data_IF_816509818068
#
_entry.id   IF_816509818068
#
_cell.length_a   1.000
_cell.length_b   1.000
_cell.length_c   1.000
_cell.angle_alpha   90.00
_cell.angle_beta   90.00
_cell.angle_gamma   90.00
#
_symmetry.space_group_name_H-M   'P 1'
#
loop_
_entity.id
_entity.type
_entity.pdbx_description
1 polymer ?
#
# COMPACT_ATOMS: atom_id res chain seq x y z
N UNK A 1 34.92 27.04 26.59
CA UNK A 1 33.80 26.72 25.85
C UNK A 1 33.29 25.82 25.08
N UNK A 2 32.62 25.26 25.83
CA UNK A 2 32.26 23.73 25.32
C UNK A 2 31.50 23.83 23.87
N UNK A 3 32.22 23.65 22.79
CA UNK A 3 31.07 24.05 21.34
C UNK A 3 29.86 22.66 21.92
N UNK A 4 28.62 23.33 21.65
CA UNK A 4 27.61 21.90 21.72
C UNK A 4 27.48 21.51 20.40
N UNK A 5 28.20 19.74 19.92
CA UNK A 5 28.18 19.46 19.14
C UNK A 5 26.48 18.97 18.78
N UNK A 6 26.05 19.63 18.18
CA UNK A 6 24.44 19.58 17.73
C UNK A 6 24.58 18.42 16.79
N UNK A 7 24.44 17.48 16.61
CA UNK A 7 24.48 16.39 15.91
C UNK A 7 23.00 16.77 15.09
N UNK A 8 22.39 16.69 13.58
CA UNK A 8 21.68 17.30 13.38
C UNK A 8 21.20 16.30 13.16
N UNK A 9 19.63 16.35 13.97
CA UNK A 9 18.43 15.19 14.00
C UNK A 9 18.26 15.05 12.70
N UNK A 10 18.70 13.83 12.11
CA UNK A 10 18.23 13.49 10.87
C UNK A 10 16.82 13.28 10.37
N UNK A 11 16.39 14.36 9.70
CA UNK A 11 14.94 14.66 9.05
C UNK A 11 14.13 13.59 8.70
N UNK A 12 12.86 12.95 9.35
CA UNK A 12 12.36 12.01 8.82
C UNK A 12 12.20 11.97 7.34
N UNK A 13 12.57 10.70 6.67
CA UNK A 13 12.37 10.46 5.03
C UNK A 13 10.91 10.25 4.94
N UNK A 14 10.39 10.89 4.57
CA UNK A 14 8.90 10.95 3.80
C UNK A 14 8.55 10.10 2.31
N UNK A 15 7.71 9.81 2.25
CA UNK A 15 7.45 9.32 1.16
C UNK A 15 7.25 9.85 -0.36
N UNK A 16 7.60 9.61 -1.00
CA UNK A 16 8.03 10.47 -2.42
C UNK A 16 6.85 10.64 -3.37
N UNK A 17 7.28 11.33 -4.24
CA UNK A 17 5.97 11.95 -5.26
C UNK A 17 5.40 10.53 -5.51
N UNK A 18 6.28 9.99 -6.32
CA UNK A 18 6.01 8.53 -6.70
C UNK A 18 4.88 7.50 -6.05
N UNK A 19 5.79 7.38 -4.75
CA UNK A 19 4.93 6.45 -3.57
C UNK A 19 3.71 7.35 -3.61
N UNK A 20 3.09 8.74 -3.40
CA UNK A 20 2.34 9.49 -3.18
C UNK A 20 0.81 8.78 -4.49
N UNK A 21 1.80 9.27 -5.55
CA UNK A 21 0.47 9.04 -6.63
C UNK A 21 0.61 7.18 -6.61
N UNK A 22 1.26 6.54 -6.53
CA UNK A 22 1.04 5.08 -6.44
C UNK A 22 -0.30 4.62 -5.44
N UNK A 23 -0.23 5.62 -4.17
CA UNK A 23 -0.98 5.06 -2.72
C UNK A 23 -2.20 6.05 -3.32
N UNK A 24 -2.17 7.21 -4.01
CA UNK A 24 -3.48 7.58 -4.17
C UNK A 24 -4.04 6.64 -5.90
N UNK A 25 -3.28 6.23 -6.63
CA UNK A 25 -4.36 5.23 -7.60
C UNK A 25 -5.04 3.54 -6.89
N UNK A 26 -3.91 3.29 -6.03
CA UNK A 26 -4.19 2.10 -5.25
C UNK A 26 -5.49 2.72 -4.30
N UNK A 27 -5.78 3.74 -3.86
CA UNK A 27 -7.05 4.21 -2.90
C UNK A 27 -8.11 4.49 -3.83
N UNK A 28 -7.97 5.36 -5.06
CA UNK A 28 -9.19 5.23 -6.47
C UNK A 28 -9.34 3.54 -6.53
N UNK A 29 -8.97 2.55 -6.92
CA UNK A 29 -9.02 1.31 -6.88
C UNK A 29 -9.83 0.44 -5.82
N UNK A 30 -9.29 0.74 -4.86
CA UNK A 30 -10.17 0.67 -3.42
C UNK A 30 -11.66 0.94 -3.37
N UNK A 31 -11.42 2.47 -3.17
CA UNK A 31 -12.66 2.88 -3.44
C UNK A 31 -14.10 2.28 -4.27
N UNK A 32 -13.43 1.96 -5.66
CA UNK A 32 -14.04 1.59 -7.17
C UNK A 32 -14.29 0.30 -6.36
N UNK A 33 -13.66 -0.73 -5.64
CA UNK A 33 -14.13 -2.59 -5.49
C UNK A 33 -14.78 -2.50 -4.65
N UNK A 34 -14.81 -1.22 -3.49
CA UNK A 34 -15.71 -0.85 -2.11
C UNK A 34 -17.02 -0.99 -2.93
N UNK A 35 -17.17 0.03 -3.58
CA UNK A 35 -18.53 0.53 -4.30
C UNK A 35 -19.13 -0.16 -5.02
N UNK A 36 -18.60 -1.18 -5.94
CA UNK A 36 -19.12 -2.31 -6.86
C UNK A 36 -18.86 -3.57 -6.61
N UNK A 37 -18.12 -4.29 -5.57
CA UNK A 37 -18.15 -5.28 -4.93
C UNK A 37 -18.46 -5.14 -3.43
N UNK A 38 -17.81 -4.69 -2.90
CA UNK A 38 -17.50 -4.76 -1.33
C UNK A 38 -19.27 -4.32 -0.82
N UNK A 39 -19.88 -2.94 -1.38
CA UNK A 39 -21.30 -3.10 -0.56
C UNK A 39 -22.16 -3.84 -1.03
N UNK A 40 -22.26 -4.19 -2.49
CA UNK A 40 -23.13 -5.41 -2.79
C UNK A 40 -23.34 -6.75 -1.78
N UNK A 41 -21.77 -6.42 -2.07
CA UNK A 41 -20.98 -8.15 -1.08
C UNK A 41 -21.89 -7.95 0.33
N UNK A 42 -21.59 -7.12 1.08
CA UNK A 42 -22.31 -6.47 2.42
C UNK A 42 -23.60 -6.53 2.66
N UNK A 43 -24.24 -6.21 1.26
CA UNK A 43 -25.52 -6.22 1.68
C UNK A 43 -26.22 -7.25 1.68
N UNK A 44 -26.35 -8.40 0.43
CA UNK A 44 -25.90 -9.78 0.58
C UNK A 44 -25.94 -10.84 1.85
N UNK A 45 -24.32 -10.17 2.42
CA UNK A 45 -24.07 -11.40 3.32
C UNK A 45 -22.96 -10.50 4.40
N UNK A 46 -24.07 -10.12 5.53
CA UNK A 46 -23.69 -8.85 6.42
C UNK A 46 -22.37 -9.28 7.31
N UNK A 47 -22.67 -11.03 7.42
CA UNK A 47 -21.43 -11.32 8.44
C UNK A 47 -20.15 -11.55 7.92
N UNK A 48 -19.77 -11.33 6.44
CA UNK A 48 -18.82 -10.92 6.05
C UNK A 48 -18.39 -9.96 6.35
N UNK A 49 -19.15 -8.85 6.79
CA UNK A 49 -18.57 -7.28 7.25
C UNK A 49 -16.92 -7.42 8.01
N UNK A 50 -16.83 -8.71 8.84
CA UNK A 50 -15.63 -8.31 9.87
C UNK A 50 -14.27 -8.62 8.71
N UNK A 51 -14.65 -9.66 7.88
CA UNK A 51 -13.49 -9.69 6.42
C UNK A 51 -12.92 -8.64 6.07
N UNK A 52 -14.09 -7.79 5.86
CA UNK A 52 -13.47 -6.70 5.22
C UNK A 52 -13.15 -5.65 6.35
N UNK A 53 -12.59 -5.56 6.92
CA UNK A 53 -12.27 -4.42 8.17
C UNK A 53 -10.78 -4.42 7.90
N UNK A 54 -9.70 -5.55 7.66
CA UNK A 54 -8.60 -5.13 7.26
C UNK A 54 -7.89 -4.25 6.20
N UNK A 55 -8.85 -4.69 4.76
CA UNK A 55 -9.13 -3.75 3.91
C UNK A 55 -8.88 -2.48 4.36
N UNK A 56 -10.53 -2.13 4.92
CA UNK A 56 -10.57 -0.51 5.53
C UNK A 56 -9.83 -0.05 6.11
N UNK A 57 -9.04 -0.92 7.00
CA UNK A 57 -7.82 0.35 7.75
C UNK A 57 -6.92 0.44 6.91
N UNK A 58 -6.47 -0.52 5.83
CA UNK A 58 -5.18 0.41 5.11
C UNK A 58 -5.93 1.42 3.89
N UNK A 59 -7.46 1.15 3.62
CA UNK A 59 -7.86 2.00 2.99
C UNK A 59 -7.66 3.63 3.39
N UNK A 60 -7.56 3.49 4.56
CA UNK A 60 -7.76 4.77 5.62
C UNK A 60 -6.35 5.53 5.84
N UNK A 61 -5.47 4.36 6.10
CA UNK A 61 -4.00 4.62 5.78
C UNK A 61 -3.38 5.12 4.19
N UNK A 62 -4.19 4.94 3.56
CA UNK A 62 -3.69 5.38 2.27
C UNK A 62 -4.04 6.60 1.99
N UNK A 63 -5.25 7.03 2.71
CA UNK A 63 -5.57 8.37 2.93
C UNK A 63 -4.62 9.12 3.75
N UNK A 64 -3.81 9.01 4.05
CA UNK A 64 -2.85 9.62 5.30
C UNK A 64 -1.76 9.38 4.04
N UNK A 65 -1.28 8.70 3.61
CA UNK A 65 -0.26 8.31 2.46
C UNK A 65 0.01 9.74 1.17
N UNK A 66 -1.46 9.57 0.75
CA UNK A 66 -1.79 10.44 -0.36
C UNK A 66 -1.42 12.08 0.15
N UNK A 67 -1.77 12.10 1.31
CA UNK A 67 -1.39 13.72 2.27
C UNK A 67 -0.44 14.40 2.15
N UNK A 68 0.82 13.21 1.99
CA UNK A 68 1.79 13.34 1.84
C UNK A 68 2.96 13.87 3.10
N UNK A 69 2.59 13.54 4.13
CA UNK A 69 3.23 13.48 5.91
C UNK A 69 3.51 12.20 6.09
N UNK A 70 3.48 10.85 5.00
CA UNK A 70 3.99 9.96 5.66
C UNK A 70 5.52 9.57 5.53
N UNK A 71 5.42 8.71 6.66
CA UNK A 71 7.11 7.76 6.71
C UNK A 71 7.27 7.38 6.18
N UNK A 72 8.57 7.06 4.96
CA UNK A 72 8.39 5.42 4.39
C UNK A 72 8.59 4.56 5.00
N UNK A 73 9.31 4.53 5.86
CA UNK A 73 9.21 3.10 7.14
C UNK A 73 7.65 3.00 7.34
N UNK A 74 7.20 3.54 7.22
CA UNK A 74 5.86 3.40 7.87
C UNK A 74 4.90 3.16 6.58
N UNK A 75 4.95 3.64 5.40
CA UNK A 75 4.38 3.34 3.99
C UNK A 75 4.92 1.69 3.98
N UNK A 76 6.35 1.38 3.95
CA UNK A 76 6.43 -0.08 3.53
C UNK A 76 5.77 -1.07 4.48
N UNK A 77 5.56 -0.54 5.67
CA UNK A 77 4.83 -1.91 6.53
C UNK A 77 3.19 -1.91 5.49
N UNK A 78 2.28 -0.43 5.43
CA UNK A 78 0.76 -0.55 4.95
C UNK A 78 1.11 -1.57 3.53
N UNK A 79 2.25 -0.97 2.92
CA UNK A 79 2.38 -1.59 1.21
C UNK A 79 2.66 -3.25 1.59
N UNK A 80 3.33 -3.34 2.81
CA UNK A 80 3.59 -5.05 2.79
C UNK A 80 1.99 -6.21 3.40
N UNK A 81 0.89 -4.85 4.36
CA UNK A 81 0.54 -5.50 4.72
C UNK A 81 -0.84 -5.31 3.54
N UNK A 82 -0.78 -4.42 2.68
CA UNK A 82 -1.63 -4.57 1.57
C UNK A 82 -1.55 -6.21 0.70
N UNK A 83 -0.11 -5.89 0.34
CA UNK A 83 0.00 -7.26 -0.20
C UNK A 83 -0.52 -8.62 0.16
N UNK A 84 -0.24 -8.56 1.67
CA UNK A 84 -1.15 -9.80 2.53
C UNK A 84 -2.66 -9.69 1.89
N UNK A 85 -3.28 -8.20 2.01
CA UNK A 85 -4.52 -8.06 1.81
C UNK A 85 -5.27 -8.79 0.58
N UNK A 86 -4.65 -7.75 -0.61
CA UNK A 86 -4.54 -8.62 -1.81
C UNK A 86 -4.70 -9.97 -2.26
N UNK A 87 -3.53 -10.68 -1.79
CA UNK A 87 -3.29 -11.91 -1.56
C UNK A 87 -4.05 -12.95 -1.09
N UNK A 88 -4.27 -12.54 0.25
CA UNK A 88 -6.02 -13.21 0.72
C UNK A 88 -7.17 -12.77 0.11
N UNK A 89 -7.90 -11.39 0.01
CA UNK A 89 -8.61 -11.57 -1.30
C UNK A 89 -8.75 -12.05 -2.40
N UNK A 90 -7.76 -12.28 -3.09
CA UNK A 90 -7.70 -13.43 -3.99
C UNK A 90 -8.07 -14.92 -3.92
N UNK A 91 -7.30 -15.17 -2.69
CA UNK A 91 -7.75 -16.65 -1.91
C UNK A 91 -9.03 -16.69 -1.79
N UNK A 92 -9.56 -15.66 -1.25
CA UNK A 92 -10.99 -16.07 -0.37
C UNK A 92 -12.12 -15.51 -1.84
N UNK A 93 -11.47 -15.04 -2.95
CA UNK A 93 -11.88 -15.05 -4.18
C UNK A 93 -12.17 -16.14 -4.76
N UNK A 94 -10.69 -17.07 -4.74
CA UNK A 94 -10.86 -18.33 -5.71
C UNK A 94 -11.83 -19.41 -4.91
N UNK A 95 -12.07 -19.30 -3.38
CA UNK A 95 -13.12 -20.19 -2.52
C UNK A 95 -14.24 -20.13 -2.16
N UNK A 96 -14.70 -18.86 -2.74
CA UNK A 96 -16.03 -18.13 -2.93
C UNK A 96 -16.95 -18.41 -3.90
N UNK A 97 -16.98 -19.57 -3.95
CA UNK A 97 -18.29 -20.28 -5.03
C UNK A 97 -19.42 -20.38 -4.13
N UNK A 98 -20.22 -19.11 -5.25
CA UNK A 98 -21.66 -19.06 -4.87
C UNK A 98 -21.76 -18.11 -5.95
N UNK A 99 -21.97 -18.20 -7.55
CA UNK A 99 -22.47 -17.48 -8.73
C UNK A 99 -22.07 -16.01 -8.26
N UNK A 100 -20.87 -15.63 -8.79
CA UNK A 100 -20.73 -14.06 -8.71
C UNK A 100 -20.89 -14.08 -10.75
N UNK A 101 -21.73 -12.97 -10.73
CA UNK A 101 -21.48 -12.90 -12.66
C UNK A 101 -20.45 -12.22 -12.97
N UNK A 102 -20.23 -13.04 -14.59
CA UNK A 102 -19.31 -13.17 -15.34
C UNK A 102 -18.63 -11.62 -15.10
N UNK A 103 -19.51 -10.58 -15.26
CA UNK A 103 -18.75 -9.39 -15.49
C UNK A 103 -17.96 -8.94 -14.14
N UNK A 104 -18.58 -9.07 -12.68
CA UNK A 104 -17.91 -9.46 -11.66
C UNK A 104 -16.60 -10.14 -11.30
N UNK A 105 -16.54 -11.59 -11.88
CA UNK A 105 -14.99 -12.29 -12.23
C UNK A 105 -14.50 -11.60 -13.04
N UNK A 106 -14.34 -10.51 -13.95
CA UNK A 106 -13.83 -10.14 -15.06
C UNK A 106 -13.13 -8.61 -14.30
N UNK A 107 -14.28 -8.29 -13.15
CA UNK A 107 -13.53 -6.88 -12.91
C UNK A 107 -12.76 -7.14 -11.45
N UNK A 108 -13.12 -8.31 -10.71
CA UNK A 108 -12.87 -9.13 -9.64
C UNK A 108 -10.47 -9.21 -9.91
N UNK A 109 -10.50 -9.98 -11.00
CA UNK A 109 -9.41 -10.31 -11.30
C UNK A 109 -8.69 -8.90 -12.18
N UNK A 110 -8.98 -8.06 -12.75
CA UNK A 110 -8.42 -7.21 -12.98
C UNK A 110 -7.79 -6.16 -11.91
N UNK A 111 -8.54 -6.11 -10.84
CA UNK A 111 -8.86 -5.19 -9.51
C UNK A 111 -7.83 -6.01 -8.70
N UNK A 112 -7.57 -7.16 -8.49
CA UNK A 112 -6.86 -7.83 -7.46
C UNK A 112 -4.73 -7.75 -8.43
N UNK A 113 -5.47 -8.15 -9.67
CA UNK A 113 -3.96 -7.88 -11.04
C UNK A 113 -3.14 -6.39 -10.55
N UNK A 114 -4.09 -5.46 -10.79
CA UNK A 114 -3.74 -3.78 -10.49
C UNK A 114 -3.59 -3.17 -9.21
N UNK A 115 -3.97 -4.11 -8.24
CA UNK A 115 -3.50 -3.96 -6.68
C UNK A 115 -2.23 -4.37 -6.70
N UNK A 116 -2.39 -5.62 -6.87
CA UNK A 116 -0.64 -6.25 -6.72
C UNK A 116 0.32 -5.42 -7.59
N UNK A 117 0.27 -5.11 -8.79
CA UNK A 117 0.94 -4.17 -9.66
C UNK A 117 1.38 -2.78 -8.72
N UNK A 118 0.38 -2.26 -8.29
CA UNK A 118 0.63 -0.89 -7.75
C UNK A 118 1.34 -0.89 -6.15
N UNK A 119 1.18 -2.44 -5.43
CA UNK A 119 1.59 -2.53 -4.12
C UNK A 119 3.18 -2.77 -4.47
N UNK A 120 3.61 -3.76 -5.51
CA UNK A 120 5.26 -3.89 -5.93
C UNK A 120 5.33 -3.20 -6.29
N UNK A 121 5.01 -1.84 -7.46
CA UNK A 121 5.80 -1.21 -7.93
C UNK A 121 6.41 0.13 -6.50
N UNK A 122 5.03 0.18 -5.66
CA UNK A 122 5.58 1.08 -4.10
C UNK A 122 7.01 0.09 -3.88
N UNK A 123 6.49 -0.66 -3.45
CA UNK A 123 7.90 -1.82 -2.42
C UNK A 123 8.66 -1.60 -3.47
N UNK A 124 9.07 -1.80 -4.46
CA UNK A 124 10.20 -1.70 -5.44
C UNK A 124 10.67 -0.29 -5.29
N UNK A 125 9.87 0.80 -5.35
CA UNK A 125 10.22 2.41 -5.29
C UNK A 125 10.81 2.58 -4.15
N UNK A 126 10.53 2.09 -3.06
CA UNK A 126 10.66 2.21 -1.68
C UNK A 126 12.13 1.82 -1.18
N UNK A 127 12.56 0.34 -2.17
CA UNK A 127 13.67 -0.53 -1.69
C UNK A 127 14.86 0.13 -2.51
N UNK A 128 14.46 0.61 -3.35
CA UNK A 128 15.12 1.50 -4.30
C UNK A 128 15.88 2.29 -4.25
N UNK A 129 15.13 3.14 -3.47
CA UNK A 129 15.79 4.77 -2.48
C UNK A 129 16.47 4.38 -1.29
N UNK A 130 15.99 3.01 -0.53
CA UNK A 130 16.84 2.88 0.33
C UNK A 130 18.30 1.61 0.09
N UNK A 131 18.55 1.47 -1.14
CA UNK A 131 19.24 0.77 -2.12
C UNK A 131 20.41 1.51 -2.16
N UNK A 132 19.98 3.17 -3.15
CA UNK A 132 20.65 3.99 -3.19
C UNK A 132 21.59 4.49 -2.27
N UNK A 133 20.41 5.14 -1.29
CA UNK A 133 20.82 5.57 -0.01
C UNK A 133 21.95 5.13 0.51
N UNK A 134 22.14 3.64 0.35
CA UNK A 134 23.40 3.04 1.14
C UNK A 134 24.31 2.88 0.41
N UNK A 135 24.09 2.93 -1.39
CA UNK A 135 25.32 3.22 -1.94
C UNK A 135 26.29 4.54 -1.23
N UNK A 136 25.47 5.40 -1.60
CA UNK A 136 25.61 6.39 -1.79
C UNK A 136 26.80 6.98 -0.58
N UNK A 137 25.91 6.17 0.92
CA UNK A 137 26.73 6.20 2.29
C UNK A 137 28.16 5.62 2.31
N UNK A 138 27.90 4.33 1.74
CA UNK A 138 29.17 3.86 1.22
C UNK A 138 30.26 4.50 0.28
N UNK A 139 30.10 5.03 -0.33
CA UNK A 139 30.90 5.82 -1.26
C UNK A 139 31.40 6.61 -0.71
N UNK A 140 30.43 7.71 0.41
CA UNK A 140 31.50 8.79 1.50
C UNK A 140 32.29 8.24 2.22
N UNK A 141 31.71 6.85 2.88
CA UNK A 141 32.92 6.69 3.87
C UNK A 141 34.08 5.85 3.22
N UNK A 142 34.62 5.51 1.90
CA UNK A 142 35.46 4.83 1.25
C UNK A 142 36.27 6.62 1.00
N UNK A 143 35.45 7.73 0.61
CA UNK A 143 36.19 8.32 0.01
C UNK A 143 37.10 9.85 0.66
N UNK A 144 36.52 9.41 2.31
CA UNK A 144 36.96 9.64 3.76
C UNK A 144 37.89 9.11 4.46
#
# INVERSE_FOLDING_TARGET
>A
MLRPHTHPIPSPKLLSTLGRVLAGLQLAKETLTIFLLGLPLLLARPLLAPAALPGLVLYAFRWVMVLGNYRRRAAAGVWLFTLIDEVWGLALYLRATDAPTARQLRYLNWSYRLGLVFTLAALLEIGYRRYRERANLRALLKGA
#
